data_IF_719139406505
#
_entry.id   IF_719139406505
#
_cell.length_a   1.000
_cell.length_b   1.000
_cell.length_c   1.000
_cell.angle_alpha   90.00
_cell.angle_beta   90.00
_cell.angle_gamma   90.00
#
_symmetry.space_group_name_H-M   'P 1'
#
loop_
_entity.id
_entity.type
_entity.pdbx_description
1 polymer ?
#
# COMPACT_ATOMS: atom_id res chain seq x y z
N UNK A 1 -2.60 -13.58 -16.46
CA UNK A 1 -3.52 -12.63 -15.65
C UNK A 1 -3.37 -13.81 -13.91
N UNK A 2 -3.28 -13.00 -13.04
CA UNK A 2 -3.13 -13.81 -11.67
C UNK A 2 -4.94 -13.47 -11.18
N UNK A 3 -5.26 -14.96 -10.40
CA UNK A 3 -6.24 -14.67 -9.57
C UNK A 3 -6.16 -14.02 -8.61
N UNK A 4 -6.55 -13.44 -7.37
CA UNK A 4 -6.93 -12.64 -6.27
C UNK A 4 -5.82 -13.63 -5.33
N UNK A 5 -6.30 -14.75 -5.25
CA UNK A 5 -5.05 -15.34 -4.17
C UNK A 5 -3.84 -15.61 -4.53
N UNK A 6 -3.48 -16.05 -5.98
CA UNK A 6 -2.10 -15.67 -6.50
C UNK A 6 -1.42 -14.24 -5.88
N UNK A 7 -2.17 -13.37 -6.37
CA UNK A 7 -1.43 -12.10 -6.39
C UNK A 7 -1.64 -11.69 -4.75
N UNK A 8 -2.14 -12.28 -3.87
CA UNK A 8 -2.09 -12.60 -2.59
C UNK A 8 -0.80 -12.41 -1.81
N UNK A 9 -0.63 -13.86 -2.42
CA UNK A 9 0.55 -14.55 -1.84
C UNK A 9 2.00 -13.98 -2.37
N UNK A 10 1.99 -13.57 -4.26
CA UNK A 10 3.12 -12.45 -4.53
C UNK A 10 3.22 -11.21 -3.84
N UNK A 11 2.27 -10.37 -3.52
CA UNK A 11 2.35 -9.39 -2.87
C UNK A 11 2.44 -8.83 -1.49
N UNK A 12 1.97 -10.06 -0.95
CA UNK A 12 2.07 -10.04 0.33
C UNK A 12 0.64 -9.34 1.05
N UNK A 13 -0.21 -9.17 0.25
CA UNK A 13 -1.32 -8.60 0.85
C UNK A 13 -2.33 -9.64 0.84
N UNK A 14 -3.19 -9.54 2.02
CA UNK A 14 -4.23 -10.21 2.16
C UNK A 14 -5.13 -10.08 1.32
N UNK A 15 -6.14 -10.95 0.81
CA UNK A 15 -7.56 -10.75 0.40
C UNK A 15 -8.36 -9.75 0.31
N UNK A 16 -8.29 -9.82 1.83
CA UNK A 16 -9.19 -8.63 2.10
C UNK A 16 -8.16 -7.42 2.14
N UNK A 17 -7.32 -7.15 2.40
CA UNK A 17 -6.27 -5.92 1.89
C UNK A 17 -6.47 -5.64 0.79
N UNK A 18 -6.69 -6.41 -0.42
CA UNK A 18 -6.77 -5.96 -2.09
C UNK A 18 -8.29 -5.76 -1.96
N UNK A 19 -8.98 -6.08 -1.37
CA UNK A 19 -10.49 -5.79 -2.13
C UNK A 19 -10.48 -4.16 -1.34
N UNK A 20 -10.17 -3.98 0.44
CA UNK A 20 -10.10 -2.67 0.79
C UNK A 20 -9.64 -1.67 0.17
N UNK A 21 -8.54 -2.14 -0.67
CA UNK A 21 -7.57 -1.22 -1.70
C UNK A 21 -8.55 -1.04 -3.08
N UNK A 22 -9.18 -1.63 -3.53
CA UNK A 22 -10.13 -1.83 -4.54
C UNK A 22 -11.11 -0.92 -3.93
N UNK A 23 -11.76 -1.17 -3.17
CA UNK A 23 -12.82 -0.09 -2.67
C UNK A 23 -12.81 1.54 -2.41
N UNK A 24 -11.24 1.53 -1.82
CA UNK A 24 -10.68 2.74 -1.58
C UNK A 24 -10.18 3.75 -3.06
N UNK A 25 -10.06 2.64 -4.21
CA UNK A 25 -9.85 3.15 -5.69
C UNK A 25 -8.21 3.23 -5.50
N UNK A 26 -7.51 2.08 -4.94
CA UNK A 26 -5.78 2.97 -4.73
C UNK A 26 -5.55 1.51 -5.61
N UNK A 27 -6.25 0.38 -5.74
CA UNK A 27 -5.55 -0.99 -6.50
C UNK A 27 -6.50 -1.81 -6.75
N UNK A 28 -7.35 -1.52 -8.17
CA UNK A 28 -8.35 -2.08 -8.35
C UNK A 28 -8.01 -3.72 -9.63
N UNK A 29 -8.71 -4.59 -9.65
CA UNK A 29 -8.11 -5.70 -10.13
C UNK A 29 -8.04 -5.73 -12.11
N UNK A 30 -7.34 -5.70 -12.71
CA UNK A 30 -7.00 -5.34 -14.48
C UNK A 30 -8.51 -5.96 -14.51
N UNK A 31 -8.95 -7.29 -14.33
CA UNK A 31 -10.23 -7.51 -14.83
C UNK A 31 -11.31 -8.35 -13.83
N UNK A 32 -12.20 -8.33 -14.08
CA UNK A 32 -13.41 -8.90 -13.51
C UNK A 32 -13.90 -9.84 -14.96
N UNK A 33 -14.43 -10.99 -14.25
CA UNK A 33 -14.81 -12.07 -15.29
C UNK A 33 -16.61 -11.85 -15.14
N UNK A 34 -17.13 -11.23 -16.36
CA UNK A 34 -18.75 -11.67 -15.95
C UNK A 34 -19.76 -12.55 -15.52
N UNK A 35 -19.32 -13.36 -15.60
CA UNK A 35 -19.84 -14.51 -15.38
C UNK A 35 -19.42 -15.33 -13.62
N UNK A 36 -18.67 -15.60 -13.84
CA UNK A 36 -17.88 -15.95 -12.23
C UNK A 36 -17.55 -14.74 -10.86
N UNK A 37 -17.27 -13.28 -11.55
CA UNK A 37 -17.03 -11.93 -10.70
C UNK A 37 -15.65 -12.32 -10.24
N UNK A 38 -15.13 -13.38 -10.78
CA UNK A 38 -13.39 -13.66 -10.45
C UNK A 38 -12.52 -12.24 -10.59
N UNK A 39 -11.90 -11.83 -9.76
CA UNK A 39 -10.94 -10.74 -9.78
C UNK A 39 -9.86 -11.44 -10.49
N UNK A 40 -9.29 -10.89 -11.59
CA UNK A 40 -7.71 -10.41 -11.80
C UNK A 40 -7.28 -9.67 -11.84
N UNK A 41 -5.63 -10.17 -11.49
CA UNK A 41 -4.41 -9.19 -11.11
C UNK A 41 -3.46 -9.23 -12.29
N UNK A 42 -2.67 -8.08 -13.01
CA UNK A 42 -1.73 -7.86 -13.92
C UNK A 42 -0.15 -8.10 -13.11
N UNK A 43 0.47 -9.02 -13.69
CA UNK A 43 1.35 -8.83 -12.91
C UNK A 43 2.56 -7.58 -13.13
N UNK A 44 1.55 -6.83 -13.97
CA UNK A 44 2.14 -5.52 -14.11
C UNK A 44 2.07 -4.42 -12.60
N UNK A 45 0.96 -4.70 -12.15
CA UNK A 45 0.09 -4.12 -10.69
C UNK A 45 1.01 -5.02 -9.57
N UNK A 46 2.13 -5.43 -9.41
CA UNK A 46 2.70 -6.28 -8.03
C UNK A 46 3.84 -4.92 -7.78
N UNK A 47 4.60 -4.19 -8.44
CA UNK A 47 5.34 -3.16 -8.15
C UNK A 47 4.27 -1.94 -7.44
N UNK A 48 3.33 -1.73 -7.62
CA UNK A 48 2.47 -0.85 -6.96
C UNK A 48 1.99 -1.75 -5.22
N UNK A 49 1.66 -2.67 -5.42
CA UNK A 49 0.93 -3.08 -4.37
C UNK A 49 2.48 -3.60 -3.65
N UNK A 50 3.70 -3.93 -3.95
CA UNK A 50 4.48 -3.70 -3.09
C UNK A 50 4.70 -2.34 -2.63
N UNK A 51 4.30 -1.02 -3.44
CA UNK A 51 4.82 0.27 -2.82
C UNK A 51 3.65 0.56 -2.07
N UNK A 52 2.45 -0.48 -2.14
CA UNK A 52 1.50 0.50 -1.35
C UNK A 52 1.69 -0.94 0.12
N UNK A 53 2.17 -1.97 0.06
CA UNK A 53 2.99 -2.20 1.44
C UNK A 53 3.71 -1.62 1.75
N UNK A 54 4.81 -1.75 1.39
CA UNK A 54 5.94 -0.42 2.08
C UNK A 54 5.38 0.79 3.09
N UNK A 55 4.41 1.72 2.23
CA UNK A 55 4.26 2.77 2.59
C UNK A 55 3.11 2.16 4.13
N UNK A 56 2.40 1.14 4.06
CA UNK A 56 1.32 0.75 5.23
C UNK A 56 2.76 0.55 6.58
N UNK A 57 3.39 -0.45 5.78
CA UNK A 57 4.50 -0.73 6.89
C UNK A 57 4.90 0.42 7.63
N UNK A 58 5.75 1.54 6.61
CA UNK A 58 6.24 2.65 7.19
C UNK A 58 5.05 3.42 7.96
N UNK A 59 3.93 2.83 8.58
CA UNK A 59 2.92 3.37 9.32
C UNK A 59 2.07 4.41 8.65
N UNK A 60 2.15 4.73 7.33
CA UNK A 60 1.01 5.70 6.59
C UNK A 60 -0.34 4.89 6.51
N UNK A 61 -1.27 5.46 6.49
CA UNK A 61 -2.59 5.63 6.74
C UNK A 61 -3.24 5.24 5.26
N UNK A 62 -4.42 4.60 4.89
CA UNK A 62 -5.08 4.53 3.83
C UNK A 62 -5.39 5.67 2.52
N UNK A 63 -5.87 6.51 3.32
CA UNK A 63 -5.76 7.80 2.57
C UNK A 63 -4.78 8.79 2.12
N UNK A 64 -3.77 8.26 3.38
CA UNK A 64 -2.28 9.78 2.81
C UNK A 64 -1.68 8.39 1.66
N UNK A 65 -1.99 7.19 1.91
CA UNK A 65 -1.18 6.33 0.69
C UNK A 65 -1.68 6.78 -0.77
N UNK A 66 -3.13 7.19 -0.80
CA UNK A 66 -3.79 7.51 -1.97
C UNK A 66 -3.07 9.17 -2.35
N UNK A 67 -2.84 9.82 -1.51
CA UNK A 67 -2.14 11.35 -1.95
C UNK A 67 -0.63 10.69 -2.42
N UNK A 68 0.68 10.07 -1.32
CA UNK A 68 1.67 9.52 -1.66
C UNK A 68 2.10 8.72 -2.94
N UNK A 69 1.42 7.61 -3.33
CA UNK A 69 1.66 6.62 -3.83
C UNK A 69 1.45 7.52 -5.88
N UNK A 70 1.19 8.84 -6.33
CA UNK A 70 1.18 9.03 -7.32
C UNK A 70 2.57 10.06 -7.33
N UNK A 71 3.25 10.47 -6.35
CA UNK A 71 4.46 10.66 -6.48
C UNK A 71 5.89 10.04 -6.56
N UNK A 72 5.40 8.84 -6.36
CA UNK A 72 6.47 7.84 -6.92
C UNK A 72 7.05 8.54 -7.88
N UNK A 73 6.90 9.04 -9.04
CA UNK A 73 7.20 9.73 -9.97
C UNK A 73 8.11 10.74 -10.00
N UNK A 74 7.86 11.29 -9.10
CA UNK A 74 8.46 12.68 -8.53
C UNK A 74 9.63 12.46 -7.14
N UNK A 75 11.08 12.09 -7.69
CA UNK A 75 11.71 11.69 -6.50
C UNK A 75 11.69 12.60 -5.34
N UNK A 76 12.01 13.75 -5.30
CA UNK A 76 11.98 14.70 -4.67
C UNK A 76 11.06 14.44 -3.83
N UNK A 77 9.68 14.72 -4.21
CA UNK A 77 8.64 14.48 -3.45
C UNK A 77 8.93 13.44 -2.73
N UNK A 78 8.70 12.04 -3.19
CA UNK A 78 8.47 10.98 -2.30
C UNK A 78 9.36 10.80 -1.45
N UNK A 79 11.01 11.06 -1.40
CA UNK A 79 12.08 10.90 -0.67
C UNK A 79 11.43 12.26 0.19
N UNK A 80 10.87 13.70 0.27
CA UNK A 80 10.50 14.24 1.57
C UNK A 80 9.31 13.68 2.07
N UNK A 81 8.32 12.98 1.81
CA UNK A 81 7.44 12.42 2.39
C UNK A 81 7.90 11.28 3.36
N UNK A 82 9.07 10.54 2.80
CA UNK A 82 9.69 9.31 3.52
C UNK A 82 10.01 9.93 4.79
N UNK A 83 11.13 11.20 4.49
CA UNK A 83 11.96 11.93 5.71
C UNK A 83 11.34 11.87 6.86
N UNK A 84 9.99 12.71 6.61
CA UNK A 84 8.85 13.59 7.26
C UNK A 84 8.49 12.38 8.32
N UNK A 85 8.12 11.20 7.25
CA UNK A 85 7.45 9.80 8.07
C UNK A 85 8.52 9.39 9.68
N UNK A 86 9.78 9.40 8.72
CA UNK A 86 10.68 8.47 9.62
C UNK A 86 10.82 9.10 10.74
N UNK A 87 10.53 10.61 10.73
CA UNK A 87 10.73 11.65 11.51
C UNK A 87 9.82 11.40 12.24
N UNK A 88 8.72 11.61 12.16
CA UNK A 88 7.72 11.34 12.72
C UNK A 88 7.43 9.97 14.04
N UNK A 89 8.28 9.38 12.76
CA UNK A 89 8.16 7.53 13.58
C UNK A 89 9.00 7.55 15.07
N UNK A 90 10.35 8.06 15.02
CA UNK A 90 11.57 8.71 15.66
C UNK A 90 11.16 9.23 17.07
N UNK A 91 10.07 10.33 16.40
CA UNK A 91 9.54 10.94 18.10
C UNK A 91 8.61 10.26 18.45
N UNK A 92 7.83 9.59 17.61
CA UNK A 92 6.67 8.88 18.43
C UNK A 92 7.26 7.81 19.65
N UNK A 93 8.36 7.21 18.80
CA UNK A 93 9.37 6.33 19.50
C UNK A 93 9.83 6.38 20.93
N UNK A 94 10.61 7.76 20.58
CA UNK A 94 11.19 8.88 21.74
C UNK A 94 9.78 9.10 23.15
N UNK A 95 8.67 9.11 22.56
CA UNK A 95 7.37 9.39 23.50
C UNK A 95 7.35 8.36 23.96
N UNK A 96 7.47 6.97 23.48
CA UNK A 96 7.09 6.15 24.00
C UNK A 96 8.02 5.81 24.76
N UNK A 97 8.81 5.86 25.11
CA UNK A 97 10.35 5.42 25.80
C UNK A 97 10.50 6.51 27.06
N UNK A 98 9.90 8.03 26.94
CA UNK A 98 9.69 8.78 28.27
C UNK A 98 8.84 8.29 28.94
N UNK A 99 7.37 7.49 28.57
CA UNK A 99 6.13 7.22 28.80
C UNK A 99 6.86 5.82 29.61
N UNK A 100 7.41 5.08 29.76
CA UNK A 100 7.65 4.00 30.31
C UNK A 100 8.91 4.22 31.17
N UNK A 101 9.18 5.32 31.45
CA UNK A 101 9.95 5.75 32.80
C UNK A 101 9.37 6.20 33.97
#
# INVERSE_FOLDING_TARGET
MLKIGEFSKLSRLSIRQLRDLDEAGLLAPASIDAFTGYRYYSENQLPIANRIRALKEMGFTQPVIGVVLPLYGDRTAIERCLTLRRAEARMELEAAQRRLR
#
